data_IF_407908154359
#
_entry.id   IF_407908154359
#
_cell.length_a   1.000
_cell.length_b   1.000
_cell.length_c   1.000
_cell.angle_alpha   90.00
_cell.angle_beta   90.00
_cell.angle_gamma   90.00
#
_symmetry.space_group_name_H-M   'P 1'
#
loop_
_entity.id
_entity.type
_entity.pdbx_description
1 polymer ?
#
# COMPACT_ATOMS: atom_id res chain seq x y z
N UNK A 1 23.35 -30.28 59.34
CA UNK A 1 22.06 -31.16 59.80
C UNK A 1 21.25 -30.40 60.35
N UNK A 2 20.15 -29.67 59.35
CA UNK A 2 18.80 -28.90 59.46
C UNK A 2 18.44 -28.80 57.96
N UNK A 3 17.15 -28.98 57.53
CA UNK A 3 16.59 -29.93 56.96
C UNK A 3 15.61 -28.72 55.86
N UNK A 4 15.29 -28.68 54.67
CA UNK A 4 14.64 -28.73 53.55
C UNK A 4 14.42 -29.44 52.51
N UNK A 5 13.53 -29.92 52.80
CA UNK A 5 12.77 -30.99 51.61
C UNK A 5 12.13 -29.83 50.84
N UNK A 6 12.12 -29.62 49.17
CA UNK A 6 11.65 -28.90 48.38
C UNK A 6 10.69 -30.14 47.84
N UNK A 7 9.51 -30.68 47.73
CA UNK A 7 8.99 -31.66 46.94
C UNK A 7 8.47 -31.09 45.39
N UNK A 8 8.12 -31.60 44.45
CA UNK A 8 7.84 -31.59 42.98
C UNK A 8 7.24 -30.39 42.37
N UNK A 9 7.76 -29.29 41.42
CA UNK A 9 6.71 -28.54 40.68
C UNK A 9 5.53 -29.73 39.74
N UNK A 10 4.74 -29.38 40.23
CA UNK A 10 3.43 -30.57 39.46
C UNK A 10 2.95 -29.42 38.00
N UNK A 11 3.19 -29.81 36.69
CA UNK A 11 2.38 -29.42 35.54
C UNK A 11 0.92 -28.70 35.71
N UNK A 12 0.47 -28.01 35.52
CA UNK A 12 -0.69 -28.04 35.56
C UNK A 12 -1.43 -28.59 33.84
N UNK A 13 -1.73 -30.02 33.94
CA UNK A 13 -2.31 -30.66 33.08
C UNK A 13 -4.47 -30.05 33.22
N UNK A 14 -4.19 -29.53 31.78
CA UNK A 14 -5.72 -29.02 31.85
C UNK A 14 -6.27 -30.36 31.46
N UNK A 15 -7.37 -30.58 32.35
CA UNK A 15 -8.44 -31.13 32.25
C UNK A 15 -8.98 -31.15 30.93
N UNK A 16 -8.89 -32.36 29.65
CA UNK A 16 -10.08 -32.38 28.23
C UNK A 16 -11.57 -32.66 28.96
N UNK A 17 -12.15 -31.61 28.70
CA UNK A 17 -13.83 -31.48 29.00
C UNK A 17 -14.39 -30.80 27.74
N UNK A 18 -15.19 -31.17 27.18
CA UNK A 18 -15.83 -30.74 25.82
C UNK A 18 -15.10 -30.89 24.90
N UNK A 19 -15.00 -32.04 24.20
CA UNK A 19 -14.86 -32.28 22.96
C UNK A 19 -16.51 -31.92 22.12
N UNK A 20 -16.56 -30.70 21.91
CA UNK A 20 -17.48 -30.05 20.67
C UNK A 20 -17.40 -30.77 19.59
N UNK A 21 -18.31 -31.51 18.69
CA UNK A 21 -17.89 -31.70 17.55
C UNK A 21 -19.14 -31.08 16.64
N UNK A 22 -18.52 -30.34 16.12
CA UNK A 22 -19.20 -29.27 15.07
C UNK A 22 -19.34 -30.61 13.65
N UNK A 23 -20.80 -30.83 13.64
CA UNK A 23 -20.50 -31.90 12.38
C UNK A 23 -21.22 -30.97 11.39
N UNK A 24 -20.25 -30.27 10.70
CA UNK A 24 -20.32 -29.75 9.08
C UNK A 24 -21.01 -30.90 8.16
N UNK A 25 -22.39 -30.23 7.95
CA UNK A 25 -22.47 -31.35 6.96
C UNK A 25 -22.16 -30.61 5.55
N UNK A 26 -20.53 -30.96 4.95
CA UNK A 26 -20.30 -31.17 4.18
C UNK A 26 -21.16 -32.15 3.08
N UNK A 27 -21.95 -31.57 2.20
CA UNK A 27 -22.37 -32.13 1.10
C UNK A 27 -21.52 -32.14 -0.22
N UNK A 28 -20.48 -33.51 -0.24
CA UNK A 28 -19.77 -33.93 -1.36
C UNK A 28 -20.15 -33.32 -2.91
N UNK A 29 -19.64 -32.58 -3.42
CA UNK A 29 -19.61 -31.89 -4.63
C UNK A 29 -18.42 -32.75 -5.22
N UNK A 30 -18.66 -33.35 -6.33
CA UNK A 30 -18.13 -34.47 -6.65
C UNK A 30 -16.79 -33.21 -7.10
N UNK A 31 -15.58 -34.08 -6.90
CA UNK A 31 -14.15 -33.25 -7.60
C UNK A 31 -14.19 -33.35 -9.01
N UNK A 32 -14.41 -32.38 -10.08
CA UNK A 32 -13.41 -32.08 -11.48
C UNK A 32 -12.21 -32.15 -11.61
N UNK A 33 -12.23 -33.80 -12.39
CA UNK A 33 -11.26 -34.72 -13.15
C UNK A 33 -9.96 -33.62 -14.34
N UNK A 34 -9.10 -33.10 -13.76
CA UNK A 34 -8.27 -32.52 -14.66
C UNK A 34 -7.49 -33.96 -15.54
N UNK A 35 -8.08 -33.62 -16.60
CA UNK A 35 -7.58 -34.46 -17.75
C UNK A 35 -6.05 -33.47 -18.20
N UNK A 36 -4.86 -34.14 -17.90
CA UNK A 36 -3.70 -34.00 -18.39
C UNK A 36 -3.62 -34.33 -20.36
N UNK A 37 -3.20 -33.05 -21.25
CA UNK A 37 -3.29 -33.20 -22.51
C UNK A 37 -1.48 -32.18 -22.95
N UNK A 38 -0.42 -33.23 -22.81
CA UNK A 38 0.51 -32.48 -23.74
C UNK A 38 0.14 -33.01 -25.18
N UNK A 39 -0.07 -32.60 -26.08
CA UNK A 39 1.03 -32.79 -27.32
C UNK A 39 1.57 -31.24 -27.63
N UNK A 40 2.61 -31.21 -28.21
CA UNK A 40 3.20 -30.28 -29.11
C UNK A 40 2.65 -30.40 -30.79
N UNK A 41 2.53 -29.42 -31.33
CA UNK A 41 3.34 -29.01 -32.79
C UNK A 41 2.59 -27.67 -33.18
N UNK A 42 3.86 -27.15 -33.98
CA UNK A 42 3.90 -25.69 -34.73
C UNK A 42 2.93 -25.25 -35.68
N UNK A 43 2.57 -23.99 -36.02
CA UNK A 43 2.80 -23.41 -37.21
C UNK A 43 1.25 -22.40 -37.46
N UNK A 44 1.82 -21.13 -38.07
CA UNK A 44 1.34 -20.50 -38.27
C UNK A 44 -0.13 -19.80 -39.16
N UNK A 45 -0.49 -18.59 -38.77
CA UNK A 45 -1.88 -18.11 -39.82
C UNK A 45 -3.42 -18.20 -39.33
N UNK A 46 -3.37 -16.61 -38.67
CA UNK A 46 -4.87 -15.78 -39.54
C UNK A 46 -6.30 -16.20 -39.20
N UNK A 47 -7.07 -16.08 -38.50
CA UNK A 47 -7.97 -14.28 -38.70
C UNK A 47 -8.96 -14.90 -37.40
N UNK A 48 -10.07 -13.83 -37.14
CA UNK A 48 -11.03 -13.22 -36.99
C UNK A 48 -11.82 -13.97 -35.54
N UNK A 49 -12.23 -13.30 -34.71
CA UNK A 49 -13.70 -12.92 -34.08
C UNK A 49 -14.73 -14.24 -33.92
N UNK A 50 -14.63 -14.50 -32.04
CA UNK A 50 -15.99 -14.43 -31.31
C UNK A 50 -15.35 -14.00 -30.40
N UNK A 51 -16.40 -13.25 -29.72
CA UNK A 51 -16.40 -12.72 -28.42
C UNK A 51 -17.36 -13.80 -27.38
N UNK A 52 -16.96 -14.57 -26.36
CA UNK A 52 -18.24 -15.23 -25.35
C UNK A 52 -17.45 -14.45 -23.76
N UNK A 53 -17.97 -13.10 -23.67
CA UNK A 53 -18.35 -12.73 -22.10
C UNK A 53 -19.16 -13.67 -21.86
N UNK A 54 -18.30 -13.98 -20.23
CA UNK A 54 -19.01 -14.99 -19.04
C UNK A 54 -19.57 -14.09 -18.23
N UNK A 55 -20.65 -13.23 -17.43
CA UNK A 55 -21.66 -12.60 -17.26
C UNK A 55 -21.02 -12.91 -15.33
N UNK A 56 -20.19 -11.72 -14.74
CA UNK A 56 -19.83 -11.33 -13.48
C UNK A 56 -21.10 -11.25 -13.05
N UNK A 57 -22.07 -12.02 -12.22
CA UNK A 57 -22.85 -11.56 -10.70
C UNK A 57 -22.43 -10.83 -9.86
N UNK A 58 -23.07 -9.73 -9.51
CA UNK A 58 -22.84 -9.04 -8.19
C UNK A 58 -24.05 -9.19 -7.51
N UNK A 59 -23.04 -9.92 -6.55
CA UNK A 59 -23.57 -10.44 -4.98
C UNK A 59 -24.28 -9.11 -4.07
N UNK A 60 -25.56 -9.34 -4.14
CA UNK A 60 -26.43 -8.22 -2.99
C UNK A 60 -26.28 -7.85 -1.63
N UNK A 61 -25.26 -6.68 -1.11
CA UNK A 61 -24.88 -6.75 0.11
C UNK A 61 -26.23 -6.59 1.04
N UNK A 62 -26.53 -7.72 1.36
CA UNK A 62 -27.62 -7.38 3.01
C UNK A 62 -26.53 -5.96 3.92
N UNK A 63 -27.47 -5.25 4.53
CA UNK A 63 -27.17 -4.27 5.70
C UNK A 63 -27.82 -5.03 6.82
N UNK A 64 -26.96 -5.37 7.67
CA UNK A 64 -27.52 -5.35 9.38
C UNK A 64 -27.26 -4.48 9.36
N UNK A 65 -29.04 -3.72 10.21
CA UNK A 65 -29.34 -2.92 11.17
C UNK A 65 -29.08 -3.50 13.05
N UNK A 66 -28.65 -3.10 13.64
CA UNK A 66 -28.37 -3.35 15.25
C UNK A 66 -29.61 -2.19 15.66
N UNK A 67 -30.51 -2.57 16.08
CA UNK A 67 -31.59 -1.76 17.20
C UNK A 67 -31.31 -2.08 18.46
N UNK A 68 -30.55 -1.04 19.30
CA UNK A 68 -30.73 -0.86 20.48
C UNK A 68 -31.95 -0.15 21.20
N UNK A 69 -32.62 -1.42 22.06
CA UNK A 69 -33.77 -1.03 22.97
C UNK A 69 -33.53 -0.19 23.88
N UNK A 70 -33.75 1.04 23.82
CA UNK A 70 -33.53 1.76 25.58
C UNK A 70 -35.02 2.27 26.35
N UNK A 71 -34.70 1.51 27.36
CA UNK A 71 -36.20 1.83 28.40
C UNK A 71 -35.50 3.11 29.56
N UNK A 72 -36.92 3.91 29.30
CA UNK A 72 -36.64 5.09 30.11
C UNK A 72 -38.18 4.77 31.10
N UNK A 73 -37.99 5.41 32.72
CA UNK A 73 -37.79 7.14 33.16
C UNK A 73 -37.57 7.57 34.41
N UNK A 74 -36.87 8.56 34.31
CA UNK A 74 -37.71 9.48 35.24
C UNK A 74 -37.37 11.06 35.05
N UNK A 75 -38.23 11.56 35.87
CA UNK A 75 -38.95 13.42 35.84
C UNK A 75 -37.23 14.23 36.07
N UNK A 76 -37.18 15.53 35.29
CA UNK A 76 -37.10 16.56 36.14
C UNK A 76 -37.90 17.57 34.48
N UNK A 77 -38.12 18.59 35.05
CA UNK A 77 -39.04 19.78 34.30
C UNK A 77 -38.00 20.75 33.70
N UNK A 78 -38.46 21.40 32.70
CA UNK A 78 -37.21 22.44 31.72
C UNK A 78 -37.23 23.82 32.23
N UNK A 79 -36.03 24.83 32.21
CA UNK A 79 -36.41 26.24 31.88
C UNK A 79 -35.85 26.65 30.66
N UNK A 80 -36.53 28.02 30.49
CA UNK A 80 -36.73 28.49 28.79
C UNK A 80 -35.61 29.73 28.93
N UNK A 81 -35.74 30.61 28.23
CA UNK A 81 -34.31 31.52 27.64
C UNK A 81 -32.67 30.89 28.20
N UNK A 82 -32.19 30.70 26.57
CA UNK A 82 -30.94 31.54 26.21
C UNK A 82 -31.06 31.47 24.68
N UNK A 83 -31.76 32.64 23.82
CA UNK A 83 -31.90 32.54 22.59
C UNK A 83 -30.23 33.16 22.42
N UNK A 84 -29.65 33.00 21.27
CA UNK A 84 -28.39 33.91 20.55
C UNK A 84 -27.08 33.15 21.42
N UNK A 85 -26.53 32.06 21.05
CA UNK A 85 -25.27 32.14 20.05
C UNK A 85 -24.85 30.99 19.32
N UNK A 86 -25.23 31.23 18.31
CA UNK A 86 -24.98 30.35 16.76
C UNK A 86 -23.52 31.29 16.53
N UNK A 87 -22.76 30.53 17.50
CA UNK A 87 -21.43 30.61 16.72
C UNK A 87 -21.02 29.65 15.88
N UNK A 88 -20.15 29.52 14.63
CA UNK A 88 -19.89 28.76 13.83
C UNK A 88 -18.79 27.77 14.13
N UNK A 89 -19.02 26.26 14.58
CA UNK A 89 -18.06 25.49 14.62
C UNK A 89 -18.72 23.97 14.44
N UNK A 90 -18.74 24.20 12.82
CA UNK A 90 -19.64 23.04 12.36
C UNK A 90 -19.23 22.95 10.74
N UNK A 91 -18.24 23.72 10.25
CA UNK A 91 -17.01 22.76 8.93
C UNK A 91 -15.83 22.47 9.04
N UNK A 92 -15.35 21.17 9.99
CA UNK A 92 -14.15 20.70 10.08
C UNK A 92 -14.17 19.50 9.43
N UNK A 93 -13.54 19.00 8.46
CA UNK A 93 -13.66 18.10 7.42
C UNK A 93 -14.44 18.23 6.24
N UNK A 94 -14.26 18.90 5.11
CA UNK A 94 -14.46 18.75 4.00
C UNK A 94 -14.34 17.13 3.86
N UNK A 95 -15.42 16.91 2.81
CA UNK A 95 -16.27 15.53 2.33
C UNK A 95 -14.44 15.02 1.91
N UNK A 96 -14.21 13.62 1.83
CA UNK A 96 -12.89 13.01 1.25
C UNK A 96 -12.89 13.14 -0.02
N UNK A 97 -12.13 14.36 -1.09
CA UNK A 97 -12.31 14.39 -1.90
C UNK A 97 -11.33 13.52 -2.78
N UNK A 98 -12.18 11.78 -3.59
CA UNK A 98 -11.07 11.34 -4.28
C UNK A 98 -10.37 11.74 -5.41
N UNK A 99 -9.24 11.69 -5.18
CA UNK A 99 -7.96 12.26 -6.19
C UNK A 99 -8.16 11.41 -7.36
N UNK A 100 -7.86 12.17 -8.46
CA UNK A 100 -8.14 11.60 -9.97
C UNK A 100 -6.82 10.89 -10.20
N UNK A 101 -6.39 9.74 -9.57
CA UNK A 101 -5.27 8.48 -10.07
C UNK A 101 -4.96 8.83 -11.80
N UNK A 102 -3.92 9.02 -12.50
CA UNK A 102 -3.13 8.85 -13.74
C UNK A 102 -4.22 7.78 -14.33
N UNK A 103 -3.94 6.59 -13.35
CA UNK A 103 -4.42 5.25 -13.96
C UNK A 103 -5.83 5.26 -14.15
N UNK A 104 -6.70 5.72 -13.56
CA UNK A 104 -8.14 5.96 -13.89
C UNK A 104 -8.68 6.71 -15.35
N UNK A 105 -7.70 7.85 -15.67
CA UNK A 105 -7.80 8.26 -17.03
C UNK A 105 -6.61 7.98 -17.81
N UNK A 106 -5.64 7.07 -17.83
CA UNK A 106 -5.06 6.67 -18.88
C UNK A 106 -5.55 5.22 -19.22
N UNK A 107 -5.21 4.27 -17.73
CA UNK A 107 -5.44 2.47 -18.16
C UNK A 107 -6.55 2.30 -18.52
N UNK A 108 -7.81 3.04 -19.48
CA UNK A 108 -9.00 2.17 -19.25
C UNK A 108 -8.58 2.14 -20.89
N UNK A 109 -9.76 1.44 -21.75
CA UNK A 109 -9.46 0.91 -22.72
C UNK A 109 -9.29 1.87 -24.46
N UNK A 110 -10.26 3.00 -23.34
CA UNK A 110 -10.44 4.43 -24.61
C UNK A 110 -9.15 5.56 -24.18
N UNK A 111 -8.08 5.06 -23.11
CA UNK A 111 -7.02 5.73 -22.61
C UNK A 111 -6.87 7.65 -22.49
N UNK A 112 -8.31 7.87 -21.79
CA UNK A 112 -8.87 8.49 -21.41
C UNK A 112 -9.57 9.63 -22.62
N UNK A 113 -9.62 9.51 -23.37
CA UNK A 113 -10.78 9.75 -24.73
C UNK A 113 -12.23 9.93 -23.95
N UNK A 114 -12.55 9.15 -23.45
CA UNK A 114 -14.35 9.22 -22.64
C UNK A 114 -13.69 10.76 -21.40
N UNK A 115 -13.24 10.91 -20.72
CA UNK A 115 -12.96 12.24 -20.62
C UNK A 115 -12.43 13.86 -20.95
N UNK A 116 -12.45 13.76 -22.20
CA UNK A 116 -12.47 15.42 -22.90
C UNK A 116 -13.31 16.45 -22.56
N UNK A 117 -12.68 17.58 -22.18
CA UNK A 117 -13.48 18.63 -21.60
C UNK A 117 -13.71 18.98 -20.14
N UNK A 118 -13.19 17.90 -19.31
CA UNK A 118 -13.44 17.53 -18.30
C UNK A 118 -12.35 17.93 -17.70
N UNK A 119 -12.58 19.20 -16.59
CA UNK A 119 -11.51 19.63 -15.48
C UNK A 119 -11.10 18.54 -14.38
N UNK A 120 -9.78 18.29 -14.24
CA UNK A 120 -9.65 17.60 -13.15
C UNK A 120 -8.06 17.80 -13.05
N UNK A 121 -7.69 17.22 -11.60
CA UNK A 121 -6.61 17.23 -10.27
C UNK A 121 -5.80 16.13 -10.32
N UNK A 122 -5.17 16.65 -10.37
CA UNK A 122 -3.94 15.25 -10.56
C UNK A 122 -2.85 15.92 -9.64
N UNK A 123 -2.52 15.04 -8.75
CA UNK A 123 -1.41 15.20 -7.94
C UNK A 123 -0.63 13.92 -7.95
N UNK A 124 0.87 14.02 -7.97
CA UNK A 124 2.14 13.49 -8.23
C UNK A 124 3.46 13.91 -8.17
N UNK A 125 4.37 13.36 -8.72
CA UNK A 125 5.67 13.93 -8.71
C UNK A 125 5.86 14.13 -10.12
N UNK A 126 7.08 15.25 -10.10
CA UNK A 126 7.62 15.77 -11.40
C UNK A 126 8.59 14.94 -11.75
N UNK A 127 8.34 13.90 -12.98
CA UNK A 127 9.68 12.88 -13.68
C UNK A 127 10.50 14.02 -14.41
N UNK A 128 9.96 14.75 -15.36
CA UNK A 128 10.60 15.56 -16.07
C UNK A 128 9.89 16.84 -16.60
N UNK A 129 10.79 18.15 -16.77
CA UNK A 129 10.07 19.46 -16.82
C UNK A 129 10.99 19.81 -17.94
N UNK A 130 10.10 20.07 -18.85
CA UNK A 130 11.09 21.07 -20.45
C UNK A 130 10.23 22.72 -20.20
N UNK A 131 11.20 23.28 -20.28
CA UNK A 131 10.16 24.82 -20.31
C UNK A 131 10.40 25.54 -21.50
N UNK A 132 10.18 25.63 -22.26
CA UNK A 132 9.95 26.50 -23.38
C UNK A 132 10.01 28.21 -23.36
N UNK A 133 10.07 28.65 -24.56
CA UNK A 133 9.23 30.29 -24.57
C UNK A 133 7.97 30.59 -24.34
N UNK A 134 6.97 30.31 -24.45
CA UNK A 134 5.71 30.42 -24.19
C UNK A 134 4.79 29.10 -23.89
N UNK A 135 5.29 27.28 -23.93
CA UNK A 135 4.57 26.67 -23.48
C UNK A 135 5.36 25.65 -22.26
N UNK A 136 5.34 25.51 -21.40
CA UNK A 136 5.38 24.57 -20.26
C UNK A 136 5.27 22.96 -20.46
N UNK A 137 6.27 22.29 -20.81
CA UNK A 137 5.91 20.34 -20.91
C UNK A 137 6.13 20.12 -19.68
N UNK A 138 4.97 19.43 -18.52
CA UNK A 138 5.69 18.97 -17.10
C UNK A 138 5.08 17.14 -17.58
N UNK A 139 6.25 16.40 -17.48
CA UNK A 139 5.63 14.48 -16.59
C UNK A 139 5.54 14.59 -15.47
N UNK A 140 3.97 14.06 -15.39
CA UNK A 140 3.64 13.60 -13.89
C UNK A 140 3.63 11.78 -13.57
N UNK A 141 3.69 11.76 -12.73
CA UNK A 141 3.72 10.28 -12.22
C UNK A 141 2.91 10.13 -10.39
N UNK A 142 2.00 9.48 -10.40
CA UNK A 142 1.56 9.77 -9.03
C UNK A 142 1.28 7.89 -8.50
N UNK A 143 2.19 6.88 -9.20
CA UNK A 143 2.74 5.49 -8.89
C UNK A 143 1.38 4.53 -9.11
N UNK A 144 0.08 5.11 -9.37
CA UNK A 144 -1.22 4.51 -9.86
C UNK A 144 -0.92 3.14 -11.22
N UNK A 145 0.29 4.16 -12.06
CA UNK A 145 -0.12 3.01 -13.12
C UNK A 145 1.86 3.33 -13.89
N UNK A 146 2.28 2.91 -14.40
CA UNK A 146 3.63 2.82 -15.16
C UNK A 146 3.35 3.91 -16.17
N UNK A 147 2.17 4.83 -16.69
CA UNK A 147 2.12 5.68 -17.82
C UNK A 147 2.03 6.97 -17.33
N UNK A 148 3.03 8.28 -17.74
CA UNK A 148 3.10 9.40 -16.96
C UNK A 148 1.89 10.17 -17.34
N UNK A 149 1.46 11.73 -16.87
CA UNK A 149 0.41 12.16 -17.33
C UNK A 149 1.25 13.66 -18.12
N UNK A 150 1.28 14.08 -19.45
CA UNK A 150 1.60 14.71 -19.62
C UNK A 150 0.40 16.12 -19.38
N UNK A 151 1.22 17.08 -18.85
CA UNK A 151 0.73 18.46 -18.64
C UNK A 151 1.38 19.65 -19.22
N UNK A 152 0.18 20.13 -19.82
CA UNK A 152 1.10 21.39 -20.58
C UNK A 152 0.58 22.93 -20.18
N UNK A 153 1.48 23.72 -19.97
CA UNK A 153 1.02 24.97 -19.34
C UNK A 153 1.43 25.89 -20.10
N UNK A 154 0.56 27.06 -20.53
CA UNK A 154 0.95 28.77 -20.92
C UNK A 154 1.48 29.18 -19.58
N UNK A 155 1.99 30.44 -20.00
CA UNK A 155 2.70 31.50 -19.11
C UNK A 155 2.13 32.08 -18.85
N UNK A 156 0.45 32.20 -19.46
CA UNK A 156 -0.58 32.81 -18.33
C UNK A 156 -1.51 31.91 -17.52
N UNK A 157 -0.79 30.56 -17.59
CA UNK A 157 -2.07 29.81 -16.59
C UNK A 157 -1.66 30.37 -14.87
N UNK A 158 -2.40 29.83 -13.76
CA UNK A 158 -2.27 29.71 -12.62
C UNK A 158 -0.72 29.21 -12.01
N UNK A 159 -0.05 30.12 -11.53
CA UNK A 159 0.85 29.15 -10.68
C UNK A 159 2.26 29.24 -11.42
N UNK A 160 2.07 30.00 -12.72
CA UNK A 160 3.34 29.57 -13.59
C UNK A 160 4.66 30.64 -13.21
N UNK A 161 5.03 31.01 -11.85
CA UNK A 161 5.78 32.30 -10.86
C UNK A 161 6.28 30.80 -10.72
N UNK A 162 6.17 29.92 -9.95
CA UNK A 162 6.53 28.78 -9.27
C UNK A 162 7.23 27.86 -10.17
N UNK A 163 6.94 28.23 -11.52
CA UNK A 163 7.91 27.74 -12.74
C UNK A 163 9.48 28.14 -12.91
N UNK A 164 8.75 29.75 -13.02
CA UNK A 164 10.06 30.13 -13.12
C UNK A 164 10.55 30.48 -11.85
N UNK A 165 10.13 30.81 -10.77
CA UNK A 165 10.73 31.21 -9.83
C UNK A 165 11.61 29.60 -9.31
N UNK A 166 11.74 28.49 -9.84
CA UNK A 166 12.45 27.28 -9.89
C UNK A 166 11.98 26.31 -9.04
N UNK A 167 10.90 26.58 -8.47
CA UNK A 167 10.20 25.38 -7.41
C UNK A 167 10.27 24.50 -7.92
N UNK A 168 9.41 24.38 -9.10
CA UNK A 168 9.21 23.03 -9.85
C UNK A 168 10.14 22.09 -10.53
N UNK A 169 10.63 21.43 -10.26
CA UNK A 169 12.22 20.59 -10.47
C UNK A 169 11.50 18.80 -10.92
N UNK A 170 12.65 18.34 -10.76
CA UNK A 170 12.43 16.61 -11.17
C UNK A 170 12.67 16.14 -9.44
N UNK A 171 11.46 15.44 -9.33
CA UNK A 171 11.17 15.13 -7.88
C UNK A 171 10.50 15.63 -7.17
N UNK A 172 10.11 17.28 -7.90
CA UNK A 172 9.31 17.82 -6.56
C UNK A 172 7.65 17.38 -6.52
N UNK A 173 6.61 17.23 -5.54
CA UNK A 173 5.33 17.11 -5.25
C UNK A 173 4.46 18.10 -5.83
N UNK A 174 3.53 18.17 -6.77
CA UNK A 174 2.92 19.26 -7.17
C UNK A 174 1.92 18.82 -7.80
N UNK A 175 0.26 19.76 -7.55
CA UNK A 175 -1.01 19.64 -7.64
C UNK A 175 -1.35 19.80 -9.16
N UNK A 176 -1.67 19.48 -9.63
CA UNK A 176 -2.02 20.15 -11.34
C UNK A 176 -3.85 19.92 -11.66
N UNK A 177 -3.82 21.28 -12.04
CA UNK A 177 -5.71 20.86 -12.42
C UNK A 177 -5.51 21.55 -14.05
N UNK A 178 -6.08 21.16 -14.69
CA UNK A 178 -6.77 21.35 -15.88
C UNK A 178 -7.96 20.61 -16.96
N UNK A 179 -7.91 20.92 -17.91
CA UNK A 179 -8.62 20.49 -18.99
C UNK A 179 -8.06 19.18 -19.69
N UNK A 180 -8.60 17.84 -19.77
CA UNK A 180 -8.32 16.88 -20.86
C UNK A 180 -8.36 17.27 -21.74
N UNK A 181 -7.77 16.83 -22.86
CA UNK A 181 -7.40 17.06 -24.53
C UNK A 181 -6.95 16.59 -25.20
N UNK A 182 -7.22 16.80 -25.91
CA UNK A 182 -6.36 15.72 -27.31
C UNK A 182 -4.73 16.20 -27.41
N UNK A 183 -4.27 15.15 -27.30
CA UNK A 183 -2.87 15.89 -27.57
C UNK A 183 -2.08 15.53 -28.94
N UNK A 184 -1.45 16.71 -29.15
CA UNK A 184 -1.36 16.98 -30.60
C UNK A 184 0.00 15.98 -30.87
N UNK A 185 0.55 15.07 -29.48
CA UNK A 185 1.84 14.46 -30.08
C UNK A 185 1.48 12.69 -30.16
N UNK A 186 2.11 12.21 -30.91
CA UNK A 186 1.73 11.08 -31.12
C UNK A 186 2.46 9.84 -30.48
N UNK A 187 2.79 10.04 -28.84
CA UNK A 187 3.05 8.98 -28.16
C UNK A 187 1.82 9.12 -27.48
N UNK A 188 1.27 9.80 -27.16
CA UNK A 188 -0.22 9.81 -26.18
C UNK A 188 -1.43 10.15 -26.57
N UNK A 189 -2.53 10.09 -26.30
CA UNK A 189 -3.77 10.21 -27.15
C UNK A 189 -4.07 11.12 -25.88
N UNK A 190 -4.08 11.75 -24.76
CA UNK A 190 -4.51 12.50 -24.27
C UNK A 190 -3.37 13.74 -23.22
N UNK A 191 -3.82 14.65 -23.25
CA UNK A 191 -2.86 15.59 -22.28
C UNK A 191 -3.91 16.37 -21.40
N UNK A 192 -3.22 17.10 -20.26
CA UNK A 192 -4.05 17.84 -19.66
C UNK A 192 -3.25 19.66 -19.66
N UNK A 193 -4.07 20.15 -20.63
CA UNK A 193 -4.29 21.24 -20.30
C UNK A 193 -4.22 21.80 -18.71
N UNK A 194 -3.21 22.50 -18.51
CA UNK A 194 -2.97 22.90 -17.28
C UNK A 194 -3.86 24.41 -17.10
N UNK A 195 -4.53 24.78 -15.89
CA UNK A 195 -4.64 25.98 -15.67
C UNK A 195 -4.30 26.51 -13.98
N UNK A 196 -4.14 25.79 -13.34
CA UNK A 196 -3.60 25.82 -12.16
C UNK A 196 -2.43 24.66 -11.64
N UNK A 197 -1.48 25.17 -11.22
CA UNK A 197 -0.25 24.54 -10.53
C UNK A 197 -0.40 24.99 -9.08
N UNK A 198 -0.24 24.13 -8.12
CA UNK A 198 0.64 24.33 -6.89
C UNK A 198 1.72 23.33 -6.21
N UNK A 199 2.70 23.84 -5.94
CA UNK A 199 4.42 23.11 -5.33
C UNK A 199 3.74 22.57 -4.13
N UNK A 200 3.52 21.02 -3.77
CA UNK A 200 3.10 21.09 -2.62
C UNK A 200 4.24 20.94 -1.41
N UNK A 201 5.08 20.21 -2.38
CA UNK A 201 6.77 20.41 -1.88
C UNK A 201 8.30 20.63 -2.78
N UNK A 202 8.79 21.17 -2.76
CA UNK A 202 10.03 21.20 -3.91
C UNK A 202 10.97 20.05 -3.43
N UNK A 203 12.03 19.99 -4.30
CA UNK A 203 12.85 19.13 -4.75
C UNK A 203 14.19 19.56 -4.93
N UNK A 204 15.26 19.19 -4.06
CA UNK A 204 16.69 19.81 -3.69
C UNK A 204 17.49 19.15 -5.67
N UNK A 205 17.88 20.31 -5.78
CA UNK A 205 18.92 20.18 -7.47
C UNK A 205 19.54 18.60 -7.00
N UNK A 206 19.81 18.02 -5.76
CA UNK A 206 20.60 16.99 -5.68
C UNK A 206 20.12 15.41 -6.00
N UNK A 207 18.53 15.42 -6.13
CA UNK A 207 17.71 14.39 -6.23
C UNK A 207 18.01 13.54 -7.31
N UNK A 208 18.27 12.68 -6.88
CA UNK A 208 18.93 11.53 -7.30
C UNK A 208 19.05 10.78 -8.63
N UNK A 209 17.59 10.86 -8.49
CA UNK A 209 16.83 9.56 -9.72
C UNK A 209 16.51 10.89 -10.89
N UNK A 210 17.52 11.48 -11.80
CA UNK A 210 17.05 12.36 -12.61
C UNK A 210 16.82 11.61 -14.08
N UNK A 211 16.54 12.48 -14.84
CA UNK A 211 16.06 11.61 -15.99
C UNK A 211 17.32 10.69 -17.06
N UNK A 212 18.06 9.77 -16.34
CA UNK A 212 19.50 9.17 -16.98
C UNK A 212 19.25 7.68 -16.11
N UNK A 213 20.09 6.92 -17.01
CA UNK A 213 20.31 5.46 -16.78
C UNK A 213 21.17 5.48 -15.57
N UNK A 214 19.97 4.97 -14.24
CA UNK A 214 20.55 4.71 -13.12
C UNK A 214 21.06 3.02 -12.75
N UNK A 215 22.28 2.75 -12.26
CA UNK A 215 22.64 1.50 -11.98
C UNK A 215 21.48 0.75 -10.81
N UNK A 216 21.07 -0.62 -11.04
CA UNK A 216 20.39 -1.35 -9.70
C UNK A 216 20.68 -0.86 -8.17
N UNK A 217 22.25 -1.40 -8.41
CA UNK A 217 23.23 -1.19 -7.42
C UNK A 217 23.03 0.62 -6.88
N UNK A 218 23.31 1.60 -7.34
CA UNK A 218 22.99 2.41 -6.91
C UNK A 218 21.52 3.19 -6.48
N UNK A 219 20.91 1.92 -6.46
CA UNK A 219 19.10 2.50 -6.71
C UNK A 219 19.07 1.12 -5.51
N UNK A 220 20.01 0.32 -4.57
CA UNK A 220 20.10 0.03 -3.54
C UNK A 220 20.46 0.56 -2.61
N UNK A 221 21.55 1.91 -2.79
CA UNK A 221 22.08 2.54 -1.49
C UNK A 221 20.37 3.58 -0.84
N UNK A 222 19.75 4.18 -2.43
CA UNK A 222 18.95 5.20 -2.39
C UNK A 222 17.58 3.98 -2.06
N UNK A 223 17.22 3.44 -1.70
CA UNK A 223 16.27 2.03 -1.37
C UNK A 223 14.79 2.94 -1.34
N UNK A 224 14.79 4.35 -0.41
CA UNK A 224 13.77 5.09 -0.15
C UNK A 224 13.18 5.57 -1.38
N UNK A 225 13.58 6.21 -2.45
CA UNK A 225 13.18 7.09 -3.51
C UNK A 225 12.93 5.22 -4.87
N UNK A 226 13.73 4.43 -4.71
CA UNK A 226 13.70 3.35 -5.81
C UNK A 226 12.14 3.01 -6.37
N UNK A 227 11.03 2.91 -5.40
CA UNK A 227 9.93 2.27 -5.84
C UNK A 227 9.57 3.27 -6.84
N UNK A 228 9.86 5.28 -6.88
CA UNK A 228 9.57 5.75 -7.88
C UNK A 228 9.95 5.94 -9.48
N UNK A 229 10.85 4.68 -9.66
CA UNK A 229 11.29 4.72 -10.77
C UNK A 229 10.83 2.91 -11.64
N UNK A 230 10.34 3.45 -12.63
CA UNK A 230 9.61 3.02 -13.69
C UNK A 230 9.86 1.10 -13.38
N UNK A 231 11.18 0.93 -13.22
CA UNK A 231 11.32 -0.92 -13.06
C UNK A 231 10.62 -0.89 -11.93
N UNK A 232 11.23 -0.31 -10.67
CA UNK A 232 10.41 -0.93 -9.29
C UNK A 232 9.37 -0.60 -8.60
N UNK A 233 8.89 0.56 -9.41
CA UNK A 233 7.01 0.87 -9.17
C UNK A 233 6.59 -0.23 -10.12
N UNK A 234 6.76 -0.95 -11.17
CA UNK A 234 6.05 -2.02 -11.88
C UNK A 234 6.39 -3.11 -11.07
N UNK A 235 7.61 -3.44 -10.25
CA UNK A 235 7.61 -4.60 -9.46
C UNK A 235 6.81 -4.49 -8.15
N UNK A 236 6.25 -3.16 -7.31
CA UNK A 236 6.42 -2.86 -5.71
C UNK A 236 4.54 -3.19 -6.64
N UNK A 237 4.28 -3.15 -7.45
CA UNK A 237 2.41 -2.91 -8.08
C UNK A 237 2.24 -4.49 -8.32
N UNK A 238 3.05 -5.27 -8.95
CA UNK A 238 3.29 -6.39 -8.98
C UNK A 238 3.07 -7.46 -7.73
N UNK A 239 3.95 -6.98 -6.95
CA UNK A 239 3.77 -7.52 -5.52
C UNK A 239 2.46 -7.45 -5.19
N UNK A 240 2.14 -6.34 -4.71
CA UNK A 240 0.49 -5.72 -3.90
C UNK A 240 -0.32 -6.54 -5.29
N UNK A 241 -0.35 -6.83 -6.19
CA UNK A 241 -1.32 -8.17 -6.91
C UNK A 241 -1.31 -9.06 -6.82
N UNK A 242 -0.08 -9.68 -6.44
CA UNK A 242 0.32 -11.39 -5.60
C UNK A 242 -0.07 -11.37 -4.84
N UNK A 243 0.04 -10.33 -3.77
CA UNK A 243 -0.42 -10.75 -2.24
C UNK A 243 -1.83 -10.67 -2.20
N UNK A 244 -2.27 -9.93 -2.93
CA UNK A 244 -3.42 -9.40 -2.78
C UNK A 244 -4.63 -11.04 -3.17
N UNK A 245 -3.95 -11.00 -4.07
CA UNK A 245 -4.51 -12.70 -4.93
C UNK A 245 -4.38 -14.21 -4.46
N UNK A 246 -3.07 -14.02 -3.51
CA UNK A 246 -2.98 -15.08 -2.69
C UNK A 246 -3.72 -15.31 -1.20
N UNK A 247 -3.90 -14.25 -0.91
CA UNK A 247 -4.83 -13.51 0.11
C UNK A 247 -6.16 -14.20 -0.04
N UNK A 248 -6.69 -13.46 -1.08
CA UNK A 248 -7.97 -13.57 -1.68
C UNK A 248 -8.32 -15.43 -2.36
N UNK A 249 -7.69 -16.04 -2.64
CA UNK A 249 -7.29 -17.39 -2.93
C UNK A 249 -7.90 -18.29 -1.78
N UNK A 250 -7.14 -18.24 -0.85
CA UNK A 250 -6.95 -18.44 0.75
C UNK A 250 -8.06 -18.70 1.10
N UNK A 251 -8.91 -16.88 1.06
CA UNK A 251 -10.35 -17.04 1.55
C UNK A 251 -11.35 -17.54 1.18
N UNK A 252 -11.14 -16.72 -0.01
CA UNK A 252 -12.42 -17.99 -1.07
C UNK A 252 -12.62 -19.68 -0.84
N UNK A 253 -11.48 -20.14 -0.44
CA UNK A 253 -11.25 -21.45 -0.35
C UNK A 253 -11.68 -21.70 1.11
N UNK A 254 -11.94 -20.79 2.23
CA UNK A 254 -12.60 -21.28 3.77
C UNK A 254 -11.36 -21.24 4.41
N UNK A 255 -10.08 -20.66 4.31
CA UNK A 255 -8.81 -20.92 4.74
C UNK A 255 -8.92 -19.29 6.03
N UNK A 256 -8.75 -19.34 6.88
CA UNK A 256 -8.08 -18.87 7.80
C UNK A 256 -7.00 -18.33 7.97
N UNK A 257 -6.25 -17.08 7.91
CA UNK A 257 -5.35 -16.43 7.76
C UNK A 257 -4.83 -16.53 9.23
N UNK A 258 -3.86 -17.38 9.70
CA UNK A 258 -3.20 -17.03 11.34
C UNK A 258 -1.65 -16.65 10.83
N UNK A 259 -1.21 -15.57 11.50
CA UNK A 259 -0.13 -15.16 11.76
C UNK A 259 0.68 -15.34 13.08
N UNK A 260 1.69 -16.30 12.59
CA UNK A 260 2.89 -17.00 13.31
C UNK A 260 3.89 -16.50 13.82
N UNK A 261 4.26 -16.42 15.03
CA UNK A 261 5.61 -15.80 15.62
C UNK A 261 6.60 -15.82 14.94
N UNK A 262 6.98 -14.57 14.99
CA UNK A 262 8.43 -14.48 14.28
C UNK A 262 9.59 -14.65 14.62
N UNK A 263 9.16 -14.53 16.50
CA UNK A 263 10.57 -14.57 17.49
C UNK A 263 10.47 -15.99 17.96
N UNK A 264 11.28 -16.66 17.96
CA UNK A 264 11.40 -18.28 18.47
C UNK A 264 12.42 -18.37 19.23
N UNK A 265 12.86 -19.73 20.37
CA UNK A 265 12.94 -20.05 21.11
C UNK A 265 13.91 -21.02 20.76
N UNK A 266 13.73 -21.78 19.99
CA UNK A 266 14.49 -22.64 19.28
C UNK A 266 14.24 -22.96 17.88
N UNK A 267 15.65 -23.51 17.21
CA UNK A 267 15.91 -23.83 15.84
C UNK A 267 14.61 -25.24 15.61
N UNK A 268 14.00 -24.68 15.09
CA UNK A 268 12.74 -25.96 14.78
C UNK A 268 13.72 -27.44 13.85
N UNK A 269 14.80 -27.30 13.20
CA UNK A 269 15.50 -28.30 12.53
C UNK A 269 16.59 -28.15 12.25
N UNK A 270 17.29 -27.28 12.77
CA UNK A 270 18.81 -27.48 13.29
C UNK A 270 19.98 -26.93 12.13
N UNK A 271 19.06 -26.65 11.13
CA UNK A 271 19.93 -27.02 9.75
C UNK A 271 20.22 -25.63 9.16
N UNK A 272 20.37 -24.64 9.85
CA UNK A 272 20.72 -23.04 9.19
C UNK A 272 20.79 -21.91 10.60
N UNK A 273 21.65 -21.55 10.39
CA UNK A 273 22.29 -20.21 11.21
C UNK A 273 21.03 -19.36 11.41
N UNK A 274 20.98 -19.06 12.90
CA UNK A 274 19.75 -18.27 13.49
C UNK A 274 20.21 -16.96 13.97
N UNK A 275 19.57 -15.98 13.02
CA UNK A 275 19.57 -14.60 14.27
C UNK A 275 19.38 -14.41 15.49
N UNK A 276 20.15 -14.35 16.87
CA UNK A 276 20.32 -14.04 17.94
C UNK A 276 19.70 -12.59 17.83
N UNK A 277 18.42 -12.74 18.71
CA UNK A 277 17.41 -11.52 19.64
C UNK A 277 17.83 -11.32 21.03
N UNK A 278 18.15 -10.13 21.43
CA UNK A 278 19.05 -10.29 22.83
C UNK A 278 18.79 -8.87 23.44
N UNK A 279 17.61 -8.64 24.47
CA UNK A 279 17.63 -7.22 25.02
C UNK A 279 18.90 -7.11 26.14
N UNK A 280 19.90 -8.06 25.98
CA UNK A 280 21.01 -7.85 27.10
C UNK A 280 22.10 -7.32 26.64
N UNK A 281 21.93 -5.82 25.87
CA UNK A 281 22.78 -5.00 25.24
C UNK A 281 23.18 -4.76 26.52
N UNK A 282 24.60 -4.29 27.37
CA UNK A 282 25.73 -3.40 27.65
C UNK A 282 25.47 -2.01 27.94
N UNK A 283 24.86 -1.53 28.52
CA UNK A 283 24.98 0.20 29.03
C UNK A 283 25.63 0.99 28.31
N UNK A 284 27.29 0.46 28.12
CA UNK A 284 28.49 0.82 28.09
C UNK A 284 28.15 1.65 26.27
N UNK A 285 27.87 2.47 25.85
CA UNK A 285 28.00 3.48 24.45
C UNK A 285 28.36 3.18 23.16
N UNK A 286 28.45 1.49 23.16
CA UNK A 286 29.33 1.01 21.83
C UNK A 286 28.12 -0.07 21.05
N UNK A 287 26.84 1.08 20.76
CA UNK A 287 25.39 0.17 20.04
C UNK A 287 25.70 -0.55 18.86
N UNK A 288 26.85 -0.25 17.99
CA UNK A 288 27.09 -0.37 16.57
C UNK A 288 28.31 -1.57 16.61
N UNK A 289 28.56 -2.53 16.94
CA UNK A 289 29.88 -3.40 17.64
C UNK A 289 29.94 -4.45 18.70
N UNK A 290 28.61 -4.26 19.25
CA UNK A 290 28.84 -5.33 20.64
C UNK A 290 28.58 -7.08 19.85
N UNK A 291 29.84 -7.74 19.83
CA UNK A 291 29.73 -8.89 19.23
C UNK A 291 29.05 -9.76 20.25
N UNK A 292 28.21 -11.27 19.76
CA UNK A 292 27.55 -11.87 20.24
C UNK A 292 28.25 -12.35 21.55
N UNK A 293 29.60 -12.22 21.39
CA UNK A 293 30.35 -12.71 22.57
C UNK A 293 30.39 -11.81 23.83
N UNK A 294 29.33 -10.25 23.83
CA UNK A 294 28.81 -9.98 25.03
C UNK A 294 28.41 -10.08 25.81
N UNK A 295 27.20 -10.93 25.22
CA UNK A 295 25.97 -11.43 25.98
C UNK A 295 26.75 -12.54 27.20
N UNK A 296 26.11 -11.89 28.24
CA UNK A 296 26.47 -12.83 29.94
C UNK A 296 26.18 -13.88 29.81
N UNK A 297 27.08 -15.51 30.34
CA UNK A 297 26.92 -16.57 29.51
C UNK A 297 27.38 -16.83 31.16
N UNK A 298 26.49 -17.70 31.55
CA UNK A 298 26.55 -18.45 33.06
C UNK A 298 28.00 -19.39 32.36
N UNK A 299 28.42 -19.80 33.63
CA UNK A 299 29.46 -21.09 33.41
C UNK A 299 29.85 -22.30 32.88
N UNK A 300 28.66 -22.82 32.71
CA UNK A 300 28.36 -23.31 31.78
C UNK A 300 28.01 -22.92 30.03
N UNK A 301 28.28 -21.94 29.43
CA UNK A 301 28.18 -20.81 28.35
C UNK A 301 26.75 -20.93 27.49
N UNK A 302 25.83 -21.22 28.58
CA UNK A 302 24.84 -20.92 28.42
C UNK A 302 24.26 -19.26 28.48
N UNK A 303 23.40 -18.82 28.14
CA UNK A 303 22.87 -17.16 28.17
C UNK A 303 22.32 -16.59 29.53
N UNK A 304 23.10 -16.41 30.06
CA UNK A 304 22.36 -15.62 31.66
C UNK A 304 21.75 -14.69 31.72
N UNK A 305 20.21 -15.09 31.73
CA UNK A 305 18.84 -14.30 31.48
C UNK A 305 18.83 -14.11 33.00
N UNK A 306 19.43 -13.77 34.00
CA UNK A 306 18.99 -13.21 34.91
C UNK A 306 19.67 -11.92 35.36
N UNK A 307 20.20 -11.27 34.26
CA UNK A 307 20.43 -9.90 34.36
C UNK A 307 19.29 -9.09 33.78
N UNK A 308 17.92 -9.49 33.33
CA UNK A 308 17.35 -9.37 32.49
C UNK A 308 16.22 -8.68 33.58
N UNK A 309 16.13 -7.82 33.92
CA UNK A 309 15.24 -6.89 34.61
C UNK A 309 13.49 -6.66 34.12
#
# INVERSE_FOLDING_TARGET
MAAASLAPAVPLRFNPYSTLRFKSLFTSSKPILFKTLIKRSHSSREKSLLCRQLPFHYGSRRFFVSSASGASPSSMKPPELAENRMGEMGNRVGGFRKKSKIADIKTGPLEGLDRFGRIVVVMGWVRTLRVQRSITFIEVNDGSCLSNMQCVMDAEAEGYDQIEGGMVTTGASILVQGIVVESQGSKQKVELKVNKIVVVGESDPSYPIQKKKVGREFLRTKAHLRPRTNTFGAVARVRNALAYSTHKFFQENGFVWVSSPIITASDCEGAGEQFCVTTLIPSSEEAAASPMAGIPKTQNGLIDWSQVG
#
